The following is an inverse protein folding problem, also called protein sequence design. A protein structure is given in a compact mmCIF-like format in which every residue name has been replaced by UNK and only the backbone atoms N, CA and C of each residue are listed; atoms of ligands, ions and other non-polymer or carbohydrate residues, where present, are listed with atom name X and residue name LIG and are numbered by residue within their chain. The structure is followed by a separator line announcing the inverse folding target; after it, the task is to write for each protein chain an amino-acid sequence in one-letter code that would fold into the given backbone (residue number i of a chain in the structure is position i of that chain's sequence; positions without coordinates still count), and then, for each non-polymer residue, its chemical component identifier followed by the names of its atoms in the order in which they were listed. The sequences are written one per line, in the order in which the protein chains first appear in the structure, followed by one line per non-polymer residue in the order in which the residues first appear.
data_IF_712887587045
#
_entry.id   IF_712887587045
#
_cell.length_a   1.000
_cell.length_b   1.000
_cell.length_c   1.000
_cell.angle_alpha   90.00
_cell.angle_beta   90.00
_cell.angle_gamma   90.00
#
_symmetry.space_group_name_H-M   'P 1'
#
loop_
_entity.id
_entity.type
_entity.pdbx_description
1 polymer ?
#
# COMPACT_ATOMS: atom_id res chain seq x y z
N UNK A 1 22.11 2.17 -11.50
CA UNK A 1 21.65 0.98 -11.44
C UNK A 1 20.35 0.24 -11.51
N UNK A 2 19.84 -0.38 -12.29
CA UNK A 2 18.21 -0.83 -12.38
C UNK A 2 17.33 -1.36 -11.03
N UNK A 3 16.33 -0.98 -10.77
CA UNK A 3 15.51 -1.97 -9.44
C UNK A 3 15.86 -2.96 -10.09
N UNK A 4 16.02 -4.16 -8.75
CA UNK A 4 15.82 -5.80 -8.94
C UNK A 4 14.92 -5.99 -9.90
N UNK A 5 15.03 -7.11 -10.49
CA UNK A 5 13.94 -7.51 -10.86
C UNK A 5 12.81 -8.51 -9.68
N UNK A 6 11.81 -8.45 -10.21
CA UNK A 6 10.83 -9.05 -9.79
C UNK A 6 10.44 -10.58 -9.60
N UNK A 7 9.95 -10.91 -8.52
CA UNK A 7 10.02 -12.58 -8.87
C UNK A 7 8.76 -12.74 -9.16
N UNK A 8 8.04 -12.93 -10.77
CA UNK A 8 7.20 -13.18 -10.95
C UNK A 8 6.99 -14.83 -10.87
N UNK A 9 6.54 -15.23 -9.30
CA UNK A 9 6.58 -16.70 -9.71
C UNK A 9 5.02 -17.29 -9.52
N UNK A 10 4.76 -18.09 -10.60
CA UNK A 10 3.29 -18.74 -10.78
C UNK A 10 2.54 -19.22 -9.42
N UNK A 11 1.72 -18.90 -9.24
CA UNK A 11 0.75 -19.21 -8.46
C UNK A 11 0.95 -18.64 -6.98
N UNK A 12 1.68 -17.46 -7.08
CA UNK A 12 2.02 -16.60 -5.73
C UNK A 12 0.58 -15.35 -5.35
N UNK A 13 0.01 -14.89 -4.50
CA UNK A 13 -0.24 -13.75 -3.77
C UNK A 13 0.14 -12.69 -3.87
N UNK A 14 -0.52 -11.39 -4.21
CA UNK A 14 0.24 -9.92 -4.01
C UNK A 14 -0.67 -9.21 -3.40
N UNK A 15 0.47 -8.41 -2.70
CA UNK A 15 -0.35 -7.07 -2.63
C UNK A 15 0.09 -6.16 -3.31
N UNK A 16 -0.83 -5.80 -4.44
CA UNK A 16 -0.41 -4.97 -5.46
C UNK A 16 -0.71 -3.26 -4.90
N UNK A 17 0.14 -1.89 -5.45
CA UNK A 17 -0.23 -0.87 -4.77
C UNK A 17 0.83 0.03 -5.57
N UNK A 18 0.02 1.47 -6.28
CA UNK A 18 0.92 2.26 -6.80
C UNK A 18 0.17 3.70 -5.74
N UNK A 19 1.05 4.68 -6.12
CA UNK A 19 0.93 5.75 -5.84
C UNK A 19 0.63 7.00 -6.63
N UNK A 20 0.39 8.09 -6.55
CA UNK A 20 0.53 9.84 -7.76
C UNK A 20 1.74 9.92 -7.62
N UNK A 21 2.51 10.53 -8.25
CA UNK A 21 3.47 11.68 -8.23
C UNK A 21 3.37 12.75 -6.87
N UNK A 22 4.05 12.73 -5.95
CA UNK A 22 4.45 13.63 -5.16
C UNK A 22 3.00 13.99 -4.26
N UNK A 23 2.85 12.46 -3.89
CA UNK A 23 1.65 12.32 -3.22
C UNK A 23 -0.25 12.72 -3.71
N UNK A 24 0.13 13.41 -5.27
CA UNK A 24 -1.08 13.54 -6.06
C UNK A 24 -2.29 12.88 -6.03
N UNK A 25 -3.60 13.50 -6.87
CA UNK A 25 -4.43 12.94 -7.43
C UNK A 25 -3.91 11.95 -8.42
N UNK A 26 -4.53 10.72 -8.62
CA UNK A 26 -4.47 9.39 -9.10
C UNK A 26 -6.20 9.28 -9.62
N UNK A 27 -7.31 9.46 -8.94
CA UNK A 27 -8.67 9.52 -9.68
C UNK A 27 -9.34 10.77 -9.09
N UNK A 28 -9.44 11.70 -10.25
CA UNK A 28 -9.92 12.37 -9.99
C UNK A 28 -11.48 12.89 -10.26
N UNK A 29 -12.17 11.52 -10.77
CA UNK A 29 -13.92 11.50 -10.65
C UNK A 29 -14.16 10.16 -10.54
N UNK A 30 -15.47 9.64 -10.84
CA UNK A 30 -15.64 8.66 -10.70
C UNK A 30 -15.21 7.85 -12.06
N UNK A 31 -15.69 8.20 -13.39
CA UNK A 31 -14.58 8.36 -14.83
C UNK A 31 -13.57 7.34 -14.38
N UNK A 32 -12.69 8.08 -13.73
CA UNK A 32 -11.29 7.30 -13.19
C UNK A 32 -11.55 6.56 -12.84
N UNK A 33 -12.61 5.91 -12.04
CA UNK A 33 -12.13 4.87 -10.92
C UNK A 33 -13.21 3.77 -11.88
N UNK A 34 -13.91 4.14 -12.64
CA UNK A 34 -14.88 3.12 -13.05
C UNK A 34 -13.77 2.53 -14.54
N UNK A 35 -13.04 3.27 -15.26
CA UNK A 35 -11.72 2.88 -16.66
C UNK A 35 -10.91 2.21 -15.50
N UNK A 36 -10.66 2.52 -14.02
CA UNK A 36 -9.52 1.63 -13.27
C UNK A 36 -10.00 0.02 -12.88
N UNK A 37 -11.16 -0.08 -12.69
CA UNK A 37 -11.87 -1.20 -12.43
C UNK A 37 -11.89 -2.17 -13.75
N UNK A 38 -12.70 -1.60 -14.82
CA UNK A 38 -12.62 -1.87 -15.82
C UNK A 38 -11.07 -2.69 -16.54
N UNK A 39 -10.46 -2.12 -16.08
CA UNK A 39 -8.56 -2.14 -16.57
C UNK A 39 -8.21 -3.45 -15.64
N UNK A 40 -8.47 -3.55 -14.38
CA UNK A 40 -8.56 -4.89 -13.41
C UNK A 40 -9.37 -5.66 -14.18
N UNK A 41 -10.31 -5.61 -14.73
CA UNK A 41 -11.06 -7.02 -15.42
C UNK A 41 -10.16 -7.18 -16.76
N UNK A 42 -9.62 -6.06 -17.38
CA UNK A 42 -8.24 -6.48 -18.13
C UNK A 42 -7.25 -7.30 -18.14
N UNK A 43 -6.70 -7.29 -17.06
CA UNK A 43 -5.38 -7.64 -16.36
C UNK A 43 -5.93 -9.18 -16.26
N UNK A 44 -7.18 -9.54 -15.64
CA UNK A 44 -7.87 -10.88 -15.41
C UNK A 44 -7.72 -11.35 -16.53
N UNK A 45 -8.64 -11.04 -17.62
CA UNK A 45 -8.86 -11.93 -19.00
C UNK A 45 -7.46 -11.82 -19.82
N UNK A 46 -6.54 -10.99 -19.94
CA UNK A 46 -5.90 -10.78 -20.89
C UNK A 46 -4.14 -11.57 -20.32
N UNK A 47 -4.08 -11.39 -18.95
CA UNK A 47 -3.13 -11.93 -17.87
C UNK A 47 -3.00 -12.87 -16.89
N UNK A 48 -4.66 -13.42 -17.05
CA UNK A 48 -4.97 -14.44 -16.31
C UNK A 48 -4.83 -14.05 -14.64
N UNK A 49 -4.61 -12.62 -14.21
CA UNK A 49 -4.68 -12.46 -12.59
C UNK A 49 -5.86 -12.59 -12.32
N UNK A 50 -5.81 -13.07 -10.60
CA UNK A 50 -7.20 -13.20 -10.48
C UNK A 50 -7.10 -12.55 -9.16
N UNK A 51 -8.32 -11.07 -9.51
CA UNK A 51 -8.46 -10.21 -8.17
C UNK A 51 -9.35 -10.84 -7.34
N UNK A 52 -8.88 -10.72 -6.01
CA UNK A 52 -9.65 -10.76 -5.08
C UNK A 52 -9.95 -9.84 -3.73
N UNK A 53 -9.27 -8.56 -3.85
CA UNK A 53 -9.64 -7.70 -3.03
C UNK A 53 -9.23 -6.44 -3.80
N UNK A 54 -9.88 -5.36 -3.80
CA UNK A 54 -9.26 -4.06 -4.09
C UNK A 54 -9.90 -2.76 -3.06
N UNK A 55 -9.24 -1.71 -3.19
CA UNK A 55 -9.80 -0.71 -2.89
C UNK A 55 -8.62 0.93 -3.38
N UNK A 56 -9.89 1.80 -4.19
CA UNK A 56 -9.43 2.88 -4.70
C UNK A 56 -9.39 4.12 -3.82
N UNK A 57 -8.10 4.55 -3.58
CA UNK A 57 -8.55 5.73 -2.87
C UNK A 57 -7.85 7.09 -3.90
N UNK A 58 -8.05 8.38 -3.10
CA UNK A 58 -8.20 10.10 -3.93
C UNK A 58 -7.17 9.53 -4.97
N UNK A 59 -5.61 8.85 -4.17
CA UNK A 59 -4.23 9.01 -4.54
C UNK A 59 -3.32 7.84 -4.59
N UNK A 60 -3.99 6.76 -4.65
CA UNK A 60 -3.71 5.37 -4.61
C UNK A 60 -4.45 4.73 -4.91
N UNK A 61 -4.00 3.36 -5.23
CA UNK A 61 -4.63 2.00 -4.86
C UNK A 61 -3.85 0.86 -4.27
N UNK A 62 -4.96 0.11 -3.63
CA UNK A 62 -4.73 -1.30 -2.97
C UNK A 62 -5.14 -2.49 -4.03
N UNK A 63 -4.66 -3.68 -4.20
CA UNK A 63 -5.27 -4.66 -5.11
C UNK A 63 -4.85 -6.21 -4.60
N UNK A 64 -5.18 -6.73 -3.80
CA UNK A 64 -5.10 -8.00 -3.90
C UNK A 64 -5.56 -9.20 -4.91
N UNK A 65 -4.41 -9.38 -5.34
CA UNK A 65 -4.22 -10.52 -6.56
C UNK A 65 -3.71 -12.02 -6.66
N UNK A 66 -3.88 -13.02 -7.10
CA UNK A 66 -3.14 -14.25 -7.13
C UNK A 66 -3.00 -14.28 -8.45
N UNK A 67 -1.48 -14.60 -8.88
CA UNK A 67 -0.60 -14.57 -10.09
C UNK A 67 -0.50 -16.39 -10.56
N UNK A 68 -1.93 -16.55 -10.94
CA UNK A 68 -1.57 -18.47 -11.23
C UNK A 68 -0.20 -18.63 -13.12
N UNK A 69 -0.32 -17.86 -13.67
CA UNK A 69 0.80 -17.36 -14.59
C UNK A 69 2.34 -17.05 -14.69
N UNK A 70 2.48 -16.24 -13.38
CA UNK A 70 3.38 -15.62 -13.21
C UNK A 70 3.38 -13.85 -14.34
N UNK A 71 2.50 -13.25 -14.13
CA UNK A 71 2.43 -12.73 -15.43
C UNK A 71 2.09 -11.03 -14.26
N UNK A 72 1.83 -10.88 -13.18
CA UNK A 72 1.80 -9.89 -12.56
C UNK A 72 2.54 -8.30 -13.03
N UNK A 73 3.80 -8.64 -13.28
CA UNK A 73 4.41 -7.46 -14.49
C UNK A 73 4.14 -7.07 -15.23
N UNK A 74 3.86 -7.89 -16.78
CA UNK A 74 3.08 -7.57 -17.60
C UNK A 74 1.95 -6.91 -16.77
N UNK A 75 1.25 -7.55 -16.87
CA UNK A 75 -0.50 -6.85 -16.07
C UNK A 75 -0.33 -5.55 -15.84
N UNK A 76 0.59 -5.24 -14.72
CA UNK A 76 0.52 -4.11 -13.99
C UNK A 76 0.85 -2.84 -14.43
N UNK A 77 2.30 -3.33 -15.49
CA UNK A 77 2.50 -3.07 -16.45
C UNK A 77 1.55 -1.68 -17.20
N UNK A 78 0.61 -2.93 -18.28
CA UNK A 78 -0.04 -2.59 -19.12
C UNK A 78 -1.25 -1.97 -18.36
N UNK A 79 -1.25 -2.34 -17.20
CA UNK A 79 -2.85 -1.35 -16.70
C UNK A 79 -2.54 -0.13 -16.69
N UNK A 80 -1.13 -0.10 -15.51
CA UNK A 80 -0.97 1.53 -15.26
C UNK A 80 -0.61 2.39 -16.43
N UNK A 81 0.10 1.70 -17.59
CA UNK A 81 0.37 3.05 -19.13
C UNK A 81 -1.09 3.10 -19.31
N UNK A 82 -1.30 2.19 -19.12
CA UNK A 82 -3.55 2.58 -19.89
C UNK A 82 -4.09 3.70 -19.48
N UNK A 83 -4.22 3.38 -17.96
CA UNK A 83 -4.68 4.12 -17.27
C UNK A 83 -4.14 5.72 -17.23
N UNK A 84 -2.90 5.64 -16.95
CA UNK A 84 -2.07 6.75 -16.90
C UNK A 84 -1.92 7.69 -18.21
N UNK A 85 -2.43 6.96 -19.61
CA UNK A 85 -2.87 7.64 -20.97
C UNK A 85 -3.82 8.24 -20.91
N UNK A 86 -4.96 7.26 -20.81
CA UNK A 86 -6.71 7.51 -20.53
C UNK A 86 -6.64 9.23 -19.48
N UNK A 87 -6.07 8.91 -18.39
CA UNK A 87 -6.72 9.79 -17.83
C UNK A 87 -5.93 11.37 -18.18
N UNK A 88 -4.58 10.92 -18.58
CA UNK A 88 -3.95 12.58 -19.60
C UNK A 88 -4.69 12.72 -20.68
N UNK A 89 -5.21 12.37 -21.52
CA UNK A 89 -5.54 12.54 -22.97
C UNK A 89 -7.20 13.38 -21.81
N UNK A 90 -8.15 12.37 -20.95
CA UNK A 90 -9.53 12.70 -20.93
C UNK A 90 -8.41 14.39 -20.30
N UNK A 91 -7.77 14.67 -19.45
CA UNK A 91 -7.48 16.48 -18.92
C UNK A 91 -6.58 17.04 -19.17
N UNK A 92 -6.18 16.89 -20.47
CA UNK A 92 -5.36 17.63 -21.27
C UNK A 92 -3.42 17.78 -20.77
N UNK A 93 -3.55 16.75 -19.69
CA UNK A 93 -1.95 16.34 -18.97
C UNK A 93 -0.67 16.05 -19.84
N UNK A 94 0.27 16.10 -19.13
CA UNK A 94 1.57 15.28 -19.63
C UNK A 94 1.94 15.12 -18.39
N UNK A 95 2.80 13.90 -19.21
CA UNK A 95 3.79 13.04 -17.69
C UNK A 95 3.15 11.99 -16.90
N UNK A 96 3.87 11.78 -15.77
CA UNK A 96 3.59 10.89 -15.27
C UNK A 96 2.25 10.83 -14.31
N UNK A 97 1.41 9.75 -13.95
CA UNK A 97 0.58 9.81 -13.24
C UNK A 97 0.81 9.64 -11.90
N UNK A 98 1.67 8.26 -12.09
CA UNK A 98 2.05 7.47 -10.58
C UNK A 98 3.65 7.55 -10.86
N UNK A 99 3.73 8.14 -9.64
CA UNK A 99 4.86 7.90 -8.87
C UNK A 99 6.44 7.13 -9.32
N UNK A 100 6.04 5.94 -10.05
CA UNK A 100 6.68 5.11 -10.69
C UNK A 100 6.67 3.65 -10.70
N UNK A 101 7.02 2.57 -11.02
CA UNK A 101 6.37 1.00 -11.03
C UNK A 101 5.59 0.76 -9.81
N UNK A 102 4.78 0.14 -9.78
CA UNK A 102 3.95 -0.16 -8.68
C UNK A 102 4.55 -1.14 -7.73
N UNK A 103 4.41 -1.35 -6.64
CA UNK A 103 4.84 -1.96 -5.34
C UNK A 103 3.95 -3.60 -5.06
N UNK A 104 5.20 -4.15 -5.36
CA UNK A 104 4.25 -6.05 -5.12
C UNK A 104 5.02 -6.34 -3.93
N UNK A 105 3.88 -7.06 -3.09
CA UNK A 105 4.60 -7.52 -1.88
C UNK A 105 3.90 -8.74 -2.35
N UNK A 106 4.47 -10.12 -1.61
CA UNK A 106 4.56 -11.92 -1.52
C UNK A 106 3.16 -11.50 -0.22
N UNK A 107 2.17 -12.30 -0.53
CA UNK A 107 1.67 -12.58 0.79
C UNK A 107 1.95 -14.69 0.65
N UNK A 108 2.56 -14.73 1.70
CA UNK A 108 3.13 -15.82 1.88
C UNK A 108 2.02 -17.24 2.38
N UNK A 109 1.18 -16.60 3.31
CA UNK A 109 -0.16 -17.56 3.68
C UNK A 109 -1.11 -16.92 4.17
N UNK A 110 -2.34 -17.93 4.61
CA UNK A 110 -3.70 -17.40 4.81
C UNK A 110 -4.23 -16.44 5.88
N UNK A 111 -2.71 -16.23 6.83
CA UNK A 111 -2.89 -15.66 8.34
C UNK A 111 -2.49 -13.83 7.44
N UNK A 112 -1.74 -14.10 6.62
CA UNK A 112 -1.12 -12.81 5.74
C UNK A 112 -2.48 -12.52 4.88
N UNK A 113 -3.20 -13.36 3.63
CA UNK A 113 -4.13 -12.86 2.97
C UNK A 113 -5.03 -12.71 3.41
N UNK A 114 -5.94 -13.23 4.62
CA UNK A 114 -6.58 -12.68 5.10
C UNK A 114 -6.44 -11.32 6.13
N UNK A 115 -5.30 -10.70 6.50
CA UNK A 115 -4.94 -9.71 7.07
C UNK A 115 -4.75 -8.43 5.70
N UNK A 116 -4.47 -8.72 4.90
CA UNK A 116 -4.10 -8.20 4.00
C UNK A 116 -5.50 -7.58 3.22
N UNK A 117 -6.31 -8.34 3.12
CA UNK A 117 -7.85 -8.42 2.70
C UNK A 117 -8.90 -7.56 3.66
N UNK A 118 -8.37 -7.39 4.85
CA UNK A 118 -9.14 -6.74 5.88
C UNK A 118 -8.44 -5.50 6.04
N UNK A 119 -6.84 -5.02 5.53
CA UNK A 119 -5.88 -4.08 5.60
C UNK A 119 -6.81 -3.34 4.28
N UNK A 120 -6.94 -3.66 3.11
CA UNK A 120 -7.15 -3.11 1.97
C UNK A 120 -8.77 -2.59 2.04
N UNK A 121 -9.79 -3.78 2.37
CA UNK A 121 -11.21 -2.96 3.16
C UNK A 121 -11.26 -2.07 4.03
N UNK A 122 -10.39 -2.27 4.98
CA UNK A 122 -10.17 -0.87 5.67
C UNK A 122 -9.72 0.82 5.54
N UNK A 123 -9.34 0.97 4.64
CA UNK A 123 -7.88 1.97 3.62
C UNK A 123 -9.48 3.40 3.51
N UNK A 124 -10.29 2.76 3.73
CA UNK A 124 -11.50 4.46 3.18
C UNK A 124 -11.88 4.51 4.77
N UNK A 125 -11.07 3.75 5.64
CA UNK A 125 -10.95 4.76 7.51
C UNK A 125 -10.08 6.47 7.20
N UNK A 126 -9.47 6.41 6.53
CA UNK A 126 -8.60 7.66 6.24
C UNK A 126 -9.93 8.80 5.40
N UNK A 127 -10.82 8.45 4.86
CA UNK A 127 -11.97 9.26 4.02
C UNK A 127 -13.20 8.95 4.45
N UNK A 128 -13.82 8.38 5.38
CA UNK A 128 -15.20 8.14 5.51
C UNK A 128 -14.61 7.83 7.33
N UNK A 129 -16.11 7.21 8.37
CA UNK A 129 -16.20 7.43 9.96
C UNK A 129 -16.36 5.19 9.65
N UNK A 130 -15.64 4.85 9.95
CA UNK A 130 -15.52 3.70 10.16
C UNK A 130 -17.16 2.96 10.05
N UNK A 131 -18.50 3.14 10.50
CA UNK A 131 -19.38 2.97 10.11
C UNK A 131 -19.56 3.09 8.47
N UNK A 132 -19.26 3.90 7.73
CA UNK A 132 -19.43 4.13 6.13
C UNK A 132 -18.44 3.44 6.00
N UNK A 133 -17.53 2.90 6.00
CA UNK A 133 -16.33 1.47 5.24
C UNK A 133 -17.24 0.71 4.16
N UNK A 134 -18.82 -0.28 5.11
CA UNK A 134 -19.28 -0.73 4.17
C UNK A 134 -19.97 -0.58 2.95
N UNK A 135 -20.03 1.09 2.95
CA UNK A 135 -20.60 1.62 2.08
C UNK A 135 -19.61 2.30 0.85
N UNK A 136 -18.12 2.37 0.99
CA UNK A 136 -17.39 2.98 0.43
C UNK A 136 -17.70 2.21 -1.03
N UNK A 137 -17.97 3.17 -1.81
CA UNK A 137 -18.15 2.46 -3.41
C UNK A 137 -17.05 2.01 -3.93
N UNK A 138 -15.70 2.36 -3.63
CA UNK A 138 -14.69 2.24 -4.56
C UNK A 138 -13.58 1.23 -3.86
N UNK A 139 -14.52 0.32 -3.32
CA UNK A 139 -13.61 -0.99 -2.89
C UNK A 139 -14.48 -2.49 -3.18
N UNK A 140 -13.80 -3.13 -3.24
CA UNK A 140 -14.69 -4.40 -3.38
C UNK A 140 -15.26 -5.50 -2.26
N UNK A 141 -15.43 -4.25 -1.04
CA UNK A 141 -15.72 -4.36 0.41
C UNK A 141 -17.25 -4.58 0.48
N UNK A 142 -17.99 -3.92 -0.06
CA UNK A 142 -19.62 -3.88 -0.49
C UNK A 142 -19.84 -5.65 -1.35
N UNK A 143 -19.33 -5.86 -2.05
CA UNK A 143 -19.51 -7.09 -2.67
C UNK A 143 -19.60 -8.24 -1.35
N UNK A 144 -18.00 -8.01 -0.62
CA UNK A 144 -17.80 -9.37 0.49
C UNK A 144 -18.96 -9.49 0.95
N UNK A 145 -19.81 -8.06 1.58
CA UNK A 145 -21.30 -8.12 2.33
C UNK A 145 -22.17 -8.31 1.72
N UNK A 146 -22.35 -8.69 0.21
CA UNK A 146 -23.45 -8.80 -0.31
C UNK A 146 -24.37 -7.54 -0.56
N UNK A 147 -23.66 -6.60 -0.53
CA UNK A 147 -24.78 -4.98 -0.82
C UNK A 147 -25.13 -5.01 -2.16
N UNK A 148 -23.60 -4.92 -2.92
CA UNK A 148 -23.71 -5.13 -4.63
C UNK A 148 -23.21 -6.53 -4.94
N UNK A 149 -23.76 -6.93 -6.01
CA UNK A 149 -23.25 -8.08 -7.25
C UNK A 149 -21.93 -7.63 -7.13
N UNK A 150 -20.82 -8.98 -6.88
CA UNK A 150 -19.78 -8.80 -7.78
C UNK A 150 -19.28 -8.81 -8.93
N UNK A 151 -18.45 -7.81 -9.24
CA UNK A 151 -17.97 -7.66 -11.24
C UNK A 151 -17.52 -9.30 -11.25
N UNK A 152 -17.96 -9.58 -12.53
CA UNK A 152 -17.40 -11.26 -13.07
C UNK A 152 -16.16 -11.11 -12.50
N UNK A 153 -15.24 -10.54 -12.93
CA UNK A 153 -13.81 -10.24 -12.94
C UNK A 153 -12.95 -10.48 -10.75
N UNK A 154 -13.88 -9.86 -10.39
CA UNK A 154 -13.77 -10.24 -9.40
C UNK A 154 -13.92 -11.01 -7.99
N UNK A 155 -13.13 -11.77 -7.68
CA UNK A 155 -13.26 -12.95 -6.84
C UNK A 155 -13.18 -13.12 -5.45
N UNK A 156 -14.65 -13.58 -4.82
CA UNK A 156 -14.80 -13.06 -3.30
C UNK A 156 -14.49 -14.44 -2.37
N UNK A 157 -14.59 -15.75 -3.21
CA UNK A 157 -14.67 -17.20 -2.58
C UNK A 157 -13.85 -17.45 -1.53
N UNK A 158 -12.48 -17.42 -2.10
CA UNK A 158 -11.36 -17.65 -1.56
C UNK A 158 -11.13 -17.20 -0.01
N UNK A 159 -11.19 -15.79 -0.20
CA UNK A 159 -11.00 -15.45 1.33
C UNK A 159 -12.58 -15.25 2.25
N UNK A 160 -13.21 -15.32 1.64
CA UNK A 160 -14.89 -15.83 2.22
C UNK A 160 -14.99 -17.59 3.05
N UNK A 161 -13.83 -18.66 1.89
CA UNK A 161 -13.84 -19.47 2.77
C UNK A 161 -13.04 -19.22 3.96
N UNK A 162 -11.96 -19.05 3.99
CA UNK A 162 -10.84 -18.63 4.66
C UNK A 162 -11.29 -18.16 6.33
N UNK A 163 -12.63 -16.72 6.29
CA UNK A 163 -12.92 -16.54 6.70
C UNK A 163 -14.17 -16.30 7.22
N UNK A 164 -15.34 -16.41 7.83
CA UNK A 164 -16.50 -16.11 8.09
C UNK A 164 -16.68 -14.41 8.13
N UNK A 165 -17.67 -14.22 7.10
CA UNK A 165 -17.84 -12.99 6.42
C UNK A 165 -18.22 -11.82 7.96
N UNK A 166 -18.72 -12.08 8.79
CA UNK A 166 -19.10 -11.36 10.14
C UNK A 166 -17.61 -11.21 10.90
N UNK A 167 -16.93 -12.09 11.17
CA UNK A 167 -15.36 -12.18 11.87
C UNK A 167 -14.59 -11.09 10.84
N UNK A 168 -14.78 -11.12 9.47
CA UNK A 168 -13.65 -10.20 9.15
C UNK A 168 -14.83 -9.09 8.60
N UNK A 169 -15.89 -8.48 8.67
CA UNK A 169 -16.87 -7.57 9.27
C UNK A 169 -16.08 -6.80 10.77
N UNK A 170 -15.87 -7.58 11.26
CA UNK A 170 -15.32 -7.19 12.79
C UNK A 170 -13.87 -6.81 12.53
N UNK A 171 -13.27 -7.41 11.91
CA UNK A 171 -11.62 -7.09 11.71
C UNK A 171 -11.52 -5.78 10.80
N UNK A 172 -12.16 -5.46 9.83
CA UNK A 172 -12.35 -4.23 9.18
C UNK A 172 -12.60 -3.03 10.18
N UNK A 173 -13.69 -3.69 11.02
CA UNK A 173 -14.14 -2.28 11.84
C UNK A 173 -13.32 -1.82 12.91
N UNK A 174 -12.58 -3.00 13.27
CA UNK A 174 -12.08 -2.37 14.54
C UNK A 174 -10.33 -2.39 14.32
N UNK A 175 -9.98 -2.87 12.82
CA UNK A 175 -8.64 -3.45 12.48
C UNK A 175 -8.32 -4.56 13.08
N UNK A 176 -7.33 -5.23 12.42
CA UNK A 176 -6.24 -6.33 12.79
C UNK A 176 -5.31 -5.83 13.93
N UNK A 177 -5.57 -5.95 15.18
CA UNK A 177 -4.89 -5.50 16.05
C UNK A 177 -3.29 -6.23 15.10
N UNK A 178 -2.71 -5.30 15.19
CA UNK A 178 -1.45 -5.56 15.23
C UNK A 178 -0.32 -6.25 15.94
N UNK A 179 -0.61 -7.06 15.27
CA UNK A 179 0.25 -8.38 16.57
C UNK A 179 1.43 -8.06 16.13
N UNK A 180 1.85 -7.32 15.47
CA UNK A 180 3.01 -6.91 15.74
C UNK A 180 2.75 -4.90 15.62
N UNK A 181 2.73 -4.41 17.04
CA UNK A 181 2.23 -3.08 17.07
C UNK A 181 2.95 -2.15 16.55
N UNK A 182 2.98 -1.14 16.46
CA UNK A 182 4.49 0.26 16.25
C UNK A 182 5.09 -0.50 16.61
N UNK A 183 6.42 -0.55 15.63
CA UNK A 183 7.73 -0.75 15.95
C UNK A 183 8.15 -0.15 17.39
N UNK A 184 8.34 -0.36 17.75
CA UNK A 184 8.57 0.04 19.48
C UNK A 184 10.20 0.86 18.93
N UNK A 185 9.93 2.36 19.63
CA UNK A 185 11.56 2.91 19.07
C UNK A 185 12.94 1.96 19.40
N UNK A 186 12.92 0.97 20.27
CA UNK A 186 14.08 0.27 20.36
C UNK A 186 14.27 -0.55 19.56
N UNK A 187 13.50 -1.46 18.77
CA UNK A 187 13.61 -1.99 17.52
C UNK A 187 14.05 -1.40 16.22
N UNK A 188 13.37 -0.16 16.47
CA UNK A 188 13.47 0.94 15.07
C UNK A 188 15.04 1.07 15.55
N UNK A 189 15.45 1.45 16.70
CA UNK A 189 17.05 1.95 16.70
C UNK A 189 18.01 1.30 16.76
N UNK A 190 17.51 -0.52 17.22
CA UNK A 190 18.21 -1.72 17.11
C UNK A 190 18.82 -1.72 15.07
N UNK A 191 17.41 -1.56 14.69
CA UNK A 191 18.03 -2.09 13.02
C UNK A 191 18.65 -0.64 12.50
N UNK A 192 19.03 0.30 12.58
CA UNK A 192 19.47 1.73 13.04
C UNK A 192 21.19 1.32 13.08
N UNK A 193 21.06 0.60 14.09
CA UNK A 193 22.54 0.03 14.69
C UNK A 193 22.82 -0.56 13.77
N UNK A 194 22.32 -1.46 13.49
CA UNK A 194 22.88 -2.85 12.42
C UNK A 194 23.69 -2.09 11.06
N UNK A 195 23.36 -1.62 10.67
CA UNK A 195 23.39 -0.90 9.34
C UNK A 195 24.48 -0.16 8.91
N UNK A 196 25.22 0.14 10.55
CA UNK A 196 26.62 0.56 10.93
C UNK A 196 26.32 2.20 11.28
N UNK A 197 27.26 2.12 11.63
CA UNK A 197 27.97 3.91 11.77
C UNK A 197 27.78 5.21 10.78
N UNK A 198 26.38 5.95 11.31
CA UNK A 198 25.82 6.81 10.31
C UNK A 198 26.13 8.66 11.22
N UNK A 199 26.55 9.10 10.28
CA UNK A 199 25.93 11.32 10.64
C UNK A 199 24.55 11.31 11.49
N UNK A 200 24.86 11.61 12.38
CA UNK A 200 23.57 12.14 13.00
C UNK A 200 22.41 12.75 12.31
N UNK A 201 22.45 13.45 11.34
CA UNK A 201 21.50 14.11 10.35
C UNK A 201 21.12 13.02 9.69
N UNK A 202 21.55 12.15 9.23
CA UNK A 202 21.27 11.00 8.11
C UNK A 202 20.81 9.97 9.04
N UNK A 203 21.08 9.80 10.29
CA UNK A 203 20.62 8.71 11.25
C UNK A 203 18.98 9.16 11.44
N UNK A 204 18.52 10.68 11.82
CA UNK A 204 17.47 11.41 12.35
C UNK A 204 16.89 10.91 11.04
N UNK A 205 17.09 11.31 9.50
CA UNK A 205 16.33 11.33 8.95
C UNK A 205 15.54 9.83 9.01
N UNK A 206 16.85 8.86 8.58
CA UNK A 206 15.85 8.02 8.52
C UNK A 206 15.23 7.04 9.44
N UNK A 207 15.65 7.50 11.24
CA UNK A 207 14.65 7.59 11.94
C UNK A 207 13.37 7.81 11.40
N UNK A 208 13.19 9.01 11.53
CA UNK A 208 12.07 9.56 11.32
C UNK A 208 11.08 9.28 10.26
N UNK A 209 11.82 8.76 9.19
CA UNK A 209 10.68 8.05 7.55
C UNK A 209 10.24 7.12 8.35
N UNK A 210 11.67 5.81 9.00
CA UNK A 210 10.76 4.71 9.32
C UNK A 210 9.76 4.63 10.23
N UNK A 211 10.37 5.44 11.13
CA UNK A 211 9.45 5.84 12.57
C UNK A 211 7.79 5.84 11.87
N UNK A 212 7.58 6.88 10.73
CA UNK A 212 6.19 7.74 10.52
C UNK A 212 5.53 6.18 9.18
N UNK A 213 6.49 5.73 8.49
CA UNK A 213 5.93 5.27 7.50
C UNK A 213 6.24 4.10 7.86
N UNK A 214 6.88 3.17 8.31
CA UNK A 214 7.04 1.46 8.54
C UNK A 214 6.29 1.39 10.11
N UNK A 215 7.17 2.26 11.08
CA UNK A 215 6.57 2.02 12.21
C UNK A 215 5.08 2.40 12.55
N UNK A 216 4.38 3.52 11.77
CA UNK A 216 3.10 3.59 11.78
C UNK A 216 3.19 4.71 13.11
N UNK A 217 3.79 5.25 13.41
CA UNK A 217 4.08 6.25 15.14
C UNK A 217 3.45 7.40 14.73
N UNK A 218 2.22 7.68 15.31
CA UNK A 218 1.24 8.40 15.45
C UNK A 218 1.91 9.72 15.97
N UNK A 219 1.65 11.39 15.09
CA UNK A 219 2.57 12.22 15.07
C UNK A 219 2.86 12.95 16.92
N UNK A 220 1.63 12.29 17.50
CA UNK A 220 2.39 12.69 19.22
C UNK A 220 3.39 11.69 19.25
N UNK A 221 3.61 10.65 19.01
CA UNK A 221 4.38 10.07 19.32
C UNK A 221 5.80 10.19 18.73
N UNK A 222 6.17 11.03 17.69
CA UNK A 222 6.65 11.24 16.87
C UNK A 222 7.21 12.50 17.45
N UNK A 223 6.59 13.58 17.44
CA UNK A 223 7.09 14.63 18.49
C UNK A 223 7.98 14.66 19.81
N UNK A 224 7.15 13.58 20.90
CA UNK A 224 7.74 13.04 21.75
C UNK A 224 9.21 12.40 21.41
N UNK A 225 9.49 11.33 20.89
CA UNK A 225 10.90 10.83 20.21
C UNK A 225 11.67 11.86 19.69
N UNK A 226 11.13 12.54 18.65
CA UNK A 226 12.40 13.51 18.04
C UNK A 226 12.27 15.10 18.65
N UNK A 227 11.73 15.38 19.24
CA UNK A 227 11.35 16.89 20.38
C UNK A 227 10.98 17.35 19.54
N UNK A 228 9.79 17.51 18.94
CA UNK A 228 9.21 18.54 17.92
C UNK A 228 8.41 19.40 18.55
N UNK A 229 8.03 20.97 18.71
CA UNK A 229 7.36 21.22 19.71
C UNK A 229 5.61 21.71 19.32
N UNK A 230 5.32 20.81 17.88
CA UNK A 230 4.12 21.28 17.49
C UNK A 230 4.01 19.79 16.40
N UNK A 231 2.83 19.22 15.62
CA UNK A 231 2.22 19.08 14.82
C UNK A 231 2.72 19.11 13.82
N UNK A 232 3.12 20.54 13.58
CA UNK A 232 3.34 21.03 12.25
C UNK A 232 4.93 21.40 12.02
N UNK A 233 5.36 20.89 13.31
CA UNK A 233 6.90 21.16 12.96
C UNK A 233 7.32 19.68 12.74
N UNK A 234 6.53 18.36 13.33
CA UNK A 234 7.11 17.36 12.55
C UNK A 234 6.61 16.85 11.36
N UNK A 235 5.66 17.53 11.24
CA UNK A 235 4.82 16.88 9.66
C UNK A 235 5.72 17.96 8.54
N UNK A 236 6.39 18.90 9.23
CA UNK A 236 7.82 19.48 8.05
C UNK A 236 8.93 19.05 8.22
N UNK A 237 9.40 18.68 9.38
CA UNK A 237 10.56 18.02 9.84
C UNK A 237 10.26 16.44 8.65
N UNK A 238 9.33 15.71 8.92
CA UNK A 238 9.12 14.37 7.89
C UNK A 238 8.96 14.93 6.64
N UNK A 239 8.52 15.79 5.97
CA UNK A 239 8.70 16.39 4.50
C UNK A 239 9.88 16.67 4.14
N UNK A 240 11.09 17.12 5.12
CA UNK A 240 11.99 17.44 4.41
C UNK A 240 12.86 16.60 4.25
N UNK A 241 12.54 15.16 5.32
CA UNK A 241 13.47 14.19 5.47
C UNK A 241 13.18 13.22 4.07
N UNK A 242 11.79 12.82 3.38
CA UNK A 242 11.12 12.92 2.89
C UNK A 242 12.00 13.21 1.07
N UNK A 243 12.27 14.76 1.11
CA UNK A 243 12.67 15.29 0.34
C UNK A 243 14.05 14.96 0.38
N UNK A 244 14.79 14.61 1.23
CA UNK A 244 16.36 13.83 1.23
C UNK A 244 16.23 12.45 0.93
N UNK A 245 15.16 11.66 0.89
CA UNK A 245 15.40 10.31 0.65
C UNK A 245 15.60 10.47 -0.95
N UNK A 246 14.47 11.35 -1.43
CA UNK A 246 14.26 11.43 -2.87
C UNK A 246 15.13 12.10 -3.50
N UNK A 247 15.95 12.57 -3.23
CA UNK A 247 17.13 13.64 -3.97
C UNK A 247 18.64 12.29 -3.33
N UNK A 248 18.59 11.82 -2.28
CA UNK A 248 19.80 11.04 -1.73
C UNK A 248 19.55 9.73 -1.97
N UNK A 249 20.02 9.04 -3.06
CA UNK A 249 20.44 7.21 -3.15
C UNK A 249 20.70 6.34 -1.83
N UNK A 250 21.63 7.15 -1.20
CA UNK A 250 22.11 6.47 0.15
C UNK A 250 21.53 6.44 0.97
N UNK A 251 20.36 7.53 1.23
CA UNK A 251 19.34 7.85 2.35
C UNK A 251 18.03 6.45 1.95
N UNK A 252 17.84 6.67 0.41
CA UNK A 252 16.77 5.89 0.12
C UNK A 252 17.33 4.32 0.20
N UNK A 253 18.16 4.22 -0.06
CA UNK A 253 19.15 2.86 0.44
C UNK A 253 19.17 2.06 1.99
N UNK A 254 19.67 3.33 2.96
CA UNK A 254 19.54 2.63 4.34
C UNK A 254 17.95 2.95 4.71
N UNK A 255 17.16 3.37 4.68
CA UNK A 255 15.53 3.18 4.66
C UNK A 255 14.92 2.47 4.45
N UNK A 256 15.61 1.46 3.24
CA UNK A 256 15.10 0.16 2.42
C UNK A 256 15.74 -0.69 3.44
N UNK A 257 16.93 -0.79 4.13
CA UNK A 257 17.66 -1.43 4.51
C UNK A 257 17.71 -2.03 5.81
N UNK A 258 16.55 -0.38 6.87
CA UNK A 258 16.12 -0.72 7.91
C UNK A 258 14.66 -1.29 8.10
N UNK A 259 13.97 -0.97 6.75
CA UNK A 259 12.37 -1.55 6.69
C UNK A 259 12.47 -2.98 6.33
N UNK A 260 13.56 -3.45 5.56
CA UNK A 260 13.54 -5.04 5.64
C UNK A 260 14.06 -5.71 6.62
N UNK A 261 14.78 -5.10 7.41
CA UNK A 261 15.58 -5.80 8.69
C UNK A 261 14.10 -5.76 9.73
N UNK A 262 13.35 -4.80 9.66
CA UNK A 262 12.49 -4.49 10.63
C UNK A 262 11.22 -5.64 10.23
N UNK A 263 11.02 -5.88 9.19
CA UNK A 263 10.29 -6.81 8.49
C UNK A 263 10.50 -8.35 9.17
N UNK A 264 11.91 -8.79 8.88
CA UNK A 264 12.44 -9.92 9.40
C UNK A 264 12.14 -10.39 11.14
N UNK A 265 11.97 -9.08 11.82
CA UNK A 265 11.68 -9.25 13.14
C UNK A 265 10.17 -9.04 13.37
N UNK A 266 9.15 -8.85 12.32
CA UNK A 266 7.91 -8.94 12.75
C UNK A 266 6.98 -10.02 12.60
N UNK A 267 8.17 -11.12 11.62
CA UNK A 267 7.94 -12.51 10.79
C UNK A 267 6.91 -11.87 9.74
N UNK A 268 7.34 -10.90 8.96
CA UNK A 268 6.49 -10.58 7.59
C UNK A 268 7.53 -9.93 6.59
#
# INVERSE_FOLDING_TARGET
MGRPLRCDTPGNWHHLMNRGVDFGTVFFDDVDRLTFERLLGQARDEHGLEIHAYCLMGNHYHVLARDPAGAVSPAMQQLSSSYTRIVNDRLGRDGPLFRGRFTSITVEDDAQLIATSVYIHRNPVDLVPVGAIPAYRWSSYPAYLGRIAAPAWLSTSVINDLIPIETHRDLVAVGIPDTAGPVSAEHIDDALASVGPLPDAIRRSVALIVSAEFGRCPTGELMKRFGFPSPAAAKMALSRARGRRASDTRISRLVAAVEGKLAVTRGV
#
